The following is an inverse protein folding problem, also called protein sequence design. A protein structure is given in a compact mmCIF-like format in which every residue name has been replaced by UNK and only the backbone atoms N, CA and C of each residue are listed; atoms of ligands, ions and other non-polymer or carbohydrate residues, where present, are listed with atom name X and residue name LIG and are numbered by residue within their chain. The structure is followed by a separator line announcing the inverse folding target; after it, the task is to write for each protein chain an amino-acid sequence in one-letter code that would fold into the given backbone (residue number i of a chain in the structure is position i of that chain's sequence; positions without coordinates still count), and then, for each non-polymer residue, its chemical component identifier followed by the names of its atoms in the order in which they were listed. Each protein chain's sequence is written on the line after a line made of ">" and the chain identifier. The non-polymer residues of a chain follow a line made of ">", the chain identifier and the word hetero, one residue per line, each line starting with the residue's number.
data_IF_918635978626
#
_entry.id   IF_918635978626
#
_cell.length_a   1.000
_cell.length_b   1.000
_cell.length_c   1.000
_cell.angle_alpha   90.00
_cell.angle_beta   90.00
_cell.angle_gamma   90.00
#
_symmetry.space_group_name_H-M   'P 1'
#
loop_
_entity.id
_entity.type
_entity.pdbx_description
1 polymer ?
#
# COMPACT_ATOMS: atom_id res chain seq x y z
N UNK A 1 29.86 0.96 1.11
CA UNK A 1 29.27 -0.18 -0.09
C UNK A 1 29.98 -0.69 -0.86
N UNK A 2 30.07 -2.15 -0.68
CA UNK A 2 31.36 -3.06 -0.80
C UNK A 2 31.35 -2.85 -2.56
N UNK A 3 31.98 -3.13 -2.92
CA UNK A 3 32.29 -3.38 -4.59
C UNK A 3 31.58 -2.29 -5.58
N UNK A 4 31.75 -1.47 -5.19
CA UNK A 4 30.96 0.13 -5.67
C UNK A 4 31.55 1.13 -6.16
N UNK A 5 32.91 1.03 -6.45
CA UNK A 5 33.82 1.78 -6.98
C UNK A 5 33.74 2.60 -8.30
N UNK A 6 33.55 3.91 -8.04
CA UNK A 6 33.32 4.82 -9.20
C UNK A 6 31.80 4.75 -9.21
N UNK A 7 30.50 4.46 -8.29
CA UNK A 7 29.31 4.72 -8.60
C UNK A 7 28.84 5.56 -7.84
N UNK A 8 28.15 6.28 -7.99
CA UNK A 8 27.28 7.49 -7.50
C UNK A 8 26.11 6.89 -6.77
N UNK A 9 26.43 7.28 -5.02
CA UNK A 9 25.60 7.01 -3.72
C UNK A 9 24.81 8.58 -3.96
N UNK A 10 23.22 8.31 -3.94
CA UNK A 10 22.30 9.57 -3.99
C UNK A 10 21.90 9.78 -2.43
N UNK A 11 21.59 10.56 -1.35
CA UNK A 11 20.40 10.71 -0.68
C UNK A 11 19.61 11.86 -1.31
N UNK A 12 18.09 11.16 -0.50
CA UNK A 12 17.14 11.90 -1.58
C UNK A 12 16.12 11.65 -0.67
N UNK A 13 15.27 12.65 -0.36
CA UNK A 13 14.42 13.27 0.54
C UNK A 13 12.93 12.33 -0.40
N UNK A 14 11.81 11.71 0.54
CA UNK A 14 10.15 11.34 0.14
C UNK A 14 9.66 12.23 0.65
N UNK A 15 9.39 13.54 0.15
CA UNK A 15 8.39 14.04 0.45
C UNK A 15 6.69 13.27 -0.13
N UNK A 16 5.65 14.37 0.58
CA UNK A 16 4.51 13.51 0.22
C UNK A 16 3.80 13.88 -1.49
N UNK A 17 4.45 15.01 -1.86
CA UNK A 17 4.50 15.32 -3.15
C UNK A 17 5.60 14.83 -4.47
N UNK A 18 6.62 14.35 -4.26
CA UNK A 18 7.99 13.93 -5.16
C UNK A 18 9.15 13.92 -4.25
N UNK A 19 10.27 13.52 -4.47
CA UNK A 19 11.67 12.57 -4.30
C UNK A 19 12.34 14.30 -4.74
N UNK A 20 13.31 14.92 -3.56
CA UNK A 20 14.56 15.67 -4.13
C UNK A 20 15.45 15.28 -3.68
N UNK A 21 16.10 15.59 -4.36
CA UNK A 21 17.76 14.99 -4.03
C UNK A 21 18.23 16.12 -3.07
N UNK A 22 19.31 15.71 -1.96
CA UNK A 22 19.59 16.57 -0.71
C UNK A 22 21.14 16.34 -0.97
N UNK A 23 21.76 15.77 -1.42
CA UNK A 23 23.14 15.30 -1.54
C UNK A 23 23.28 14.32 -2.21
N UNK A 24 24.83 14.21 -2.72
CA UNK A 24 25.27 12.88 -3.20
C UNK A 24 26.79 12.42 -3.53
N UNK A 25 27.63 11.31 -3.43
CA UNK A 25 29.03 11.23 -3.37
C UNK A 25 29.63 9.97 -4.07
N UNK A 26 30.11 9.92 -5.06
CA UNK A 26 30.93 9.38 -5.73
C UNK A 26 32.02 7.95 -5.10
N UNK A 27 31.82 6.69 -4.58
CA UNK A 27 31.87 6.06 -3.86
C UNK A 27 33.58 5.68 -4.74
N UNK A 28 34.27 5.74 -3.27
CA UNK A 28 35.44 5.23 -3.62
C UNK A 28 35.95 3.76 -3.49
N UNK A 29 37.09 2.83 -3.53
CA UNK A 29 37.59 1.64 -3.24
C UNK A 29 37.05 0.86 -1.96
N UNK A 30 37.23 1.93 -0.83
CA UNK A 30 36.76 1.69 0.23
C UNK A 30 35.19 1.78 0.64
N UNK A 31 34.72 2.02 -0.45
CA UNK A 31 33.10 2.38 -0.71
C UNK A 31 32.63 2.83 0.71
N UNK A 32 33.43 4.05 1.30
CA UNK A 32 33.00 4.70 2.26
C UNK A 32 32.02 6.09 1.87
N UNK A 33 31.26 6.30 2.80
CA UNK A 33 30.37 7.56 2.38
C UNK A 33 30.05 7.98 3.62
N UNK A 34 29.33 9.51 4.10
CA UNK A 34 29.10 10.42 5.10
C UNK A 34 28.23 11.13 4.33
N UNK A 35 26.82 11.35 5.14
CA UNK A 35 25.97 12.25 4.76
C UNK A 35 25.56 13.22 5.92
N UNK A 36 25.40 14.33 5.91
CA UNK A 36 25.24 15.30 7.35
C UNK A 36 23.91 16.00 6.35
N UNK A 37 22.65 15.84 7.36
CA UNK A 37 21.59 16.34 6.64
C UNK A 37 20.72 17.28 8.23
N UNK A 38 19.84 18.15 8.26
CA UNK A 38 19.30 18.62 9.61
C UNK A 38 18.60 17.22 9.79
N UNK A 39 18.13 17.56 11.43
CA UNK A 39 16.63 16.59 11.99
C UNK A 39 15.59 17.05 11.52
N UNK A 40 14.25 16.35 11.12
CA UNK A 40 13.46 17.04 10.66
C UNK A 40 12.42 17.16 11.65
N UNK A 41 11.54 18.02 11.62
CA UNK A 41 10.07 18.36 12.95
C UNK A 41 9.66 17.54 12.93
N UNK A 42 9.01 16.32 12.05
CA UNK A 42 7.97 15.40 12.16
C UNK A 42 9.03 14.16 11.45
N UNK A 43 8.75 12.42 11.57
CA UNK A 43 8.84 11.94 10.59
C UNK A 43 9.17 11.53 9.71
N UNK A 44 10.05 11.79 8.76
CA UNK A 44 10.61 11.83 7.55
C UNK A 44 10.89 10.77 6.76
N UNK A 45 10.85 10.33 5.44
CA UNK A 45 11.59 9.02 4.69
C UNK A 45 12.75 10.32 4.18
N UNK A 46 13.66 9.38 3.89
CA UNK A 46 14.58 9.26 2.61
C UNK A 46 14.92 8.02 2.34
N UNK A 47 15.77 8.13 1.08
CA UNK A 47 16.15 7.14 0.19
C UNK A 47 17.41 7.10 -0.11
N UNK A 48 18.44 5.95 0.64
CA UNK A 48 19.92 5.99 -0.22
C UNK A 48 19.34 5.30 -1.55
N UNK A 49 20.06 5.83 -2.70
CA UNK A 49 19.82 5.14 -4.15
C UNK A 49 21.21 4.73 -4.82
N UNK A 50 21.32 3.24 -5.17
CA UNK A 50 22.37 3.57 -6.23
C UNK A 50 22.45 2.75 -7.71
N UNK A 51 22.43 3.59 -8.42
CA UNK A 51 21.63 3.62 -9.92
C UNK A 51 20.55 3.11 -9.72
N UNK A 52 19.78 1.76 -9.98
CA UNK A 52 18.39 1.49 -9.67
C UNK A 52 18.17 1.15 -8.47
N UNK A 53 18.73 0.53 -7.21
CA UNK A 53 18.80 0.10 -6.12
C UNK A 53 18.66 1.12 -5.33
N UNK A 54 17.27 0.65 -4.38
CA UNK A 54 17.08 1.90 -3.30
C UNK A 54 16.88 0.77 -2.13
N UNK A 55 17.31 1.79 -1.11
CA UNK A 55 17.16 1.61 0.77
C UNK A 55 16.18 2.96 1.27
N UNK A 56 15.03 2.67 1.83
CA UNK A 56 14.65 3.37 2.44
C UNK A 56 14.70 3.56 3.91
N UNK A 57 14.66 4.93 3.93
CA UNK A 57 15.15 5.27 5.63
C UNK A 57 13.79 6.09 6.45
N UNK A 58 13.79 6.17 7.60
CA UNK A 58 12.85 6.95 8.12
C UNK A 58 13.58 7.70 9.15
N UNK A 59 14.12 9.34 9.45
CA UNK A 59 14.55 10.04 10.48
C UNK A 59 13.06 10.68 11.01
N UNK A 60 13.19 10.36 12.87
CA UNK A 60 12.14 11.63 13.41
C UNK A 60 13.05 11.87 14.40
N UNK A 61 14.52 12.01 14.54
CA UNK A 61 15.11 13.12 15.37
C UNK A 61 16.20 13.17 14.79
N UNK A 62 17.60 13.44 15.90
CA UNK A 62 19.03 13.60 15.96
C UNK A 62 19.32 12.17 15.85
N UNK A 63 19.60 11.24 14.50
CA UNK A 63 19.71 9.89 14.68
C UNK A 63 21.54 9.95 13.89
N UNK A 64 22.44 9.01 14.20
CA UNK A 64 23.22 8.31 13.19
C UNK A 64 23.16 7.12 13.01
N UNK A 65 23.02 7.16 11.27
CA UNK A 65 22.39 5.83 10.61
C UNK A 65 24.11 5.42 10.44
N UNK A 66 24.15 4.15 10.58
CA UNK A 66 25.58 3.43 10.37
C UNK A 66 25.06 1.84 8.81
N UNK A 67 25.17 2.17 8.03
CA UNK A 67 24.93 1.16 6.54
C UNK A 67 26.01 0.72 6.45
N UNK A 68 26.12 -0.61 6.00
CA UNK A 68 26.64 -1.62 5.19
C UNK A 68 25.78 -2.48 4.16
N UNK A 69 26.06 -2.65 3.06
CA UNK A 69 25.51 -2.89 1.75
C UNK A 69 26.83 -3.63 0.68
N UNK A 70 26.28 -4.11 -0.05
CA UNK A 70 27.07 -4.48 -1.01
C UNK A 70 26.75 -4.29 -2.64
N UNK A 71 27.23 -3.44 -3.96
CA UNK A 71 26.31 -3.08 -4.64
C UNK A 71 25.48 -3.90 -5.25
N UNK A 72 26.10 -5.27 -5.53
CA UNK A 72 25.46 -6.08 -6.48
C UNK A 72 23.74 -6.62 -5.85
N UNK A 73 23.65 -6.33 -4.75
CA UNK A 73 22.59 -6.47 -4.16
C UNK A 73 21.83 -5.71 -3.17
N UNK A 74 22.06 -4.33 -3.24
CA UNK A 74 22.43 -3.29 -2.79
C UNK A 74 20.98 -3.09 -1.67
N UNK A 75 19.37 -3.20 -2.68
CA UNK A 75 18.25 -3.17 -1.92
C UNK A 75 17.84 -4.11 -1.17
N UNK A 76 18.52 -5.02 -1.24
CA UNK A 76 17.97 -6.58 -0.03
C UNK A 76 19.28 -7.40 0.94
N UNK A 77 20.41 -6.97 0.73
CA UNK A 77 21.70 -7.53 1.30
C UNK A 77 22.17 -6.06 1.97
N UNK A 78 21.51 -5.76 3.01
CA UNK A 78 21.92 -4.61 3.53
C UNK A 78 22.10 -4.75 5.24
N UNK A 79 23.32 -4.40 5.93
CA UNK A 79 22.87 -4.37 6.99
C UNK A 79 22.54 -2.48 7.64
N UNK A 80 22.01 -2.32 8.61
CA UNK A 80 21.52 -0.70 9.06
C UNK A 80 21.35 -0.52 10.73
N UNK A 81 22.14 -0.32 11.16
CA UNK A 81 21.83 0.14 12.88
C UNK A 81 22.51 1.68 13.23
N UNK A 82 21.75 1.83 14.30
CA UNK A 82 21.22 3.49 15.07
C UNK A 82 19.97 4.39 15.06
N UNK A 83 18.75 3.27 13.98
CA UNK A 83 17.36 3.90 14.46
C UNK A 83 16.70 2.39 14.25
N UNK A 84 16.52 2.27 15.62
CA UNK A 84 15.36 1.33 15.41
C UNK A 84 14.01 1.18 14.33
N UNK A 85 13.52 2.49 14.08
CA UNK A 85 12.55 2.69 13.10
C UNK A 85 13.19 2.00 11.75
N UNK A 86 14.57 2.54 11.06
CA UNK A 86 15.29 2.05 10.23
C UNK A 86 15.41 0.33 10.45
N UNK A 87 15.92 -0.30 11.66
CA UNK A 87 15.37 -1.70 11.26
C UNK A 87 14.17 -2.36 11.01
N UNK A 88 13.08 -2.07 11.76
CA UNK A 88 12.01 -1.85 11.62
C UNK A 88 11.06 -1.76 10.18
N UNK A 89 11.73 -1.03 9.24
CA UNK A 89 11.39 -0.67 7.79
C UNK A 89 12.36 -1.50 6.93
N UNK A 90 13.44 -1.80 7.28
CA UNK A 90 14.33 -3.17 7.09
C UNK A 90 13.69 -4.02 6.30
N UNK A 91 12.90 -4.96 7.91
CA UNK A 91 12.43 -6.15 7.80
C UNK A 91 10.99 -5.89 7.18
N UNK A 92 10.28 -5.03 7.17
CA UNK A 92 8.83 -4.45 6.26
C UNK A 92 9.46 -4.86 4.79
N UNK A 93 10.69 -4.17 4.58
CA UNK A 93 10.98 -4.23 2.98
C UNK A 93 11.51 -5.47 2.35
N UNK A 94 12.32 -6.40 3.37
CA UNK A 94 12.81 -7.66 3.19
C UNK A 94 11.00 -8.47 2.46
N UNK A 95 10.14 -8.66 3.70
CA UNK A 95 9.12 -9.11 3.98
C UNK A 95 8.23 -8.76 2.44
N UNK A 96 7.97 -7.57 2.39
CA UNK A 96 8.07 -7.05 0.89
C UNK A 96 8.62 -8.00 -0.63
N UNK A 97 9.54 -7.63 -0.67
CA UNK A 97 10.75 -8.65 -1.79
C UNK A 97 10.10 -9.70 -1.82
N UNK A 98 10.04 -10.73 0.09
CA UNK A 98 9.61 -12.25 -0.19
C UNK A 98 7.99 -12.11 -1.29
N UNK A 99 7.61 -11.90 -0.80
CA UNK A 99 6.19 -11.28 -1.02
C UNK A 99 6.09 -10.74 -3.13
N UNK A 100 6.77 -10.08 -2.93
CA UNK A 100 6.87 -9.83 -4.68
C UNK A 100 7.27 -10.89 -5.00
N UNK A 101 8.87 -11.58 -5.14
CA UNK A 101 9.19 -12.66 -5.49
C UNK A 101 8.54 -13.74 -6.00
N UNK A 102 7.47 -14.09 -4.84
CA UNK A 102 6.47 -15.05 -4.55
C UNK A 102 5.12 -15.11 -5.51
N UNK A 103 4.66 -13.96 -5.77
CA UNK A 103 3.68 -13.57 -6.72
C UNK A 103 3.86 -13.23 -7.70
N UNK A 104 5.61 -12.66 -8.39
CA UNK A 104 6.00 -13.13 -9.66
C UNK A 104 6.01 -14.61 -9.74
N UNK A 105 5.96 -15.30 -9.07
CA UNK A 105 6.80 -17.11 -9.52
C UNK A 105 5.37 -17.49 -10.13
N UNK A 106 3.76 -17.09 -8.90
CA UNK A 106 2.85 -17.48 -9.43
C UNK A 106 2.35 -17.02 -10.60
N UNK A 107 2.53 -15.91 -10.88
CA UNK A 107 1.92 -14.91 -12.19
C UNK A 107 2.19 -15.69 -13.19
N UNK A 108 3.91 -15.71 -13.11
CA UNK A 108 4.62 -17.07 -13.94
C UNK A 108 3.82 -18.33 -14.14
N UNK A 109 3.57 -18.70 -13.22
CA UNK A 109 2.99 -19.93 -12.90
C UNK A 109 1.56 -20.29 -14.07
N UNK A 110 0.66 -19.10 -13.57
CA UNK A 110 -0.37 -18.99 -14.15
C UNK A 110 -0.40 -18.49 -15.72
N UNK A 111 0.64 -17.93 -16.17
CA UNK A 111 0.62 -17.89 -17.72
C UNK A 111 0.95 -19.09 -18.62
N UNK A 112 1.59 -19.77 -17.61
CA UNK A 112 2.40 -21.01 -18.55
C UNK A 112 0.97 -22.09 -18.33
N UNK A 113 -0.09 -22.08 -17.44
CA UNK A 113 -0.51 -23.46 -16.83
C UNK A 113 -2.14 -22.92 -16.83
N UNK A 114 -2.74 -22.83 -18.19
CA UNK A 114 -4.44 -22.52 -17.97
C UNK A 114 -5.05 -23.65 -17.29
N UNK A 115 -5.00 -24.30 -16.60
CA UNK A 115 -5.96 -25.24 -16.05
C UNK A 115 -5.94 -25.70 -14.56
N UNK A 116 -4.44 -24.91 -13.97
CA UNK A 116 -4.35 -24.26 -12.62
C UNK A 116 -4.10 -22.74 -11.96
N UNK A 117 -5.39 -21.91 -12.97
CA UNK A 117 -4.57 -20.84 -12.74
C UNK A 117 -5.89 -20.29 -11.16
N UNK A 118 -7.10 -20.71 -10.83
CA UNK A 118 -7.54 -20.74 -9.81
C UNK A 118 -6.99 -21.15 -8.62
N UNK A 119 -5.97 -22.23 -8.26
CA UNK A 119 -5.37 -22.75 -7.67
C UNK A 119 -4.35 -22.22 -7.01
N UNK A 120 -3.62 -21.26 -8.30
CA UNK A 120 -2.33 -20.91 -8.03
C UNK A 120 -2.77 -18.98 -7.84
N UNK A 121 -4.06 -19.01 -8.17
CA UNK A 121 -4.87 -17.33 -7.62
C UNK A 121 -4.94 -17.99 -6.10
N UNK A 122 -5.53 -19.08 -5.95
CA UNK A 122 -5.62 -19.28 -4.63
C UNK A 122 -4.45 -19.16 -3.23
N UNK A 123 -3.59 -19.41 -4.02
CA UNK A 123 -1.89 -19.25 -2.93
C UNK A 123 -1.44 -17.91 -2.81
N UNK A 124 -1.88 -17.37 -4.01
CA UNK A 124 -1.39 -15.82 -4.45
C UNK A 124 -2.24 -15.08 -3.05
N UNK A 125 -3.73 -15.05 -2.91
CA UNK A 125 -4.56 -15.00 -2.22
C UNK A 125 -3.81 -15.26 -0.65
N UNK A 126 -3.45 -16.85 -0.54
CA UNK A 126 -3.32 -17.16 0.96
C UNK A 126 -1.82 -16.42 1.51
N UNK A 127 -0.62 -16.26 0.42
CA UNK A 127 0.15 -15.31 0.42
C UNK A 127 0.36 -14.35 1.19
N UNK A 128 -0.62 -13.28 0.52
CA UNK A 128 -0.77 -11.57 0.54
C UNK A 128 -1.58 -11.79 2.10
N UNK A 129 -2.45 -12.65 2.48
CA UNK A 129 -3.13 -12.61 3.33
C UNK A 129 -2.43 -12.99 4.76
N UNK A 130 -1.14 -14.05 4.17
CA UNK A 130 -0.41 -14.21 5.90
C UNK A 130 0.53 -12.77 5.74
N UNK A 131 1.07 -12.20 4.66
CA UNK A 131 1.61 -10.81 4.89
C UNK A 131 0.71 -9.81 5.13
N UNK A 132 0.28 -9.51 5.07
CA UNK A 132 -0.85 -8.53 5.27
C UNK A 132 -1.28 -8.37 7.29
N UNK A 133 -1.62 -9.89 7.33
CA UNK A 133 -1.32 -10.22 9.53
C UNK A 133 -0.52 -9.43 9.91
N UNK A 134 0.75 -10.23 9.11
CA UNK A 134 1.75 -10.12 9.70
C UNK A 134 2.22 -8.40 10.15
N UNK A 135 2.01 -7.64 8.93
CA UNK A 135 2.47 -6.25 8.89
C UNK A 135 1.06 -5.42 9.84
N UNK A 136 0.05 -5.96 9.66
CA UNK A 136 -1.17 -5.21 10.86
C UNK A 136 -0.39 -5.63 11.88
N UNK A 137 -0.13 -7.11 12.91
CA UNK A 137 0.59 -6.63 14.17
C UNK A 137 1.25 -5.68 14.23
N UNK A 138 2.35 -6.14 13.45
CA UNK A 138 3.85 -4.70 13.66
C UNK A 138 2.75 -3.02 13.71
N UNK A 139 1.48 -3.05 12.74
CA UNK A 139 1.16 -1.63 12.39
C UNK A 139 0.51 -1.22 13.86
N UNK A 140 -0.06 -2.46 14.94
CA UNK A 140 -0.80 -2.29 16.08
C UNK A 140 0.20 -1.98 17.42
N UNK A 141 1.44 -2.39 16.84
CA UNK A 141 2.45 -2.18 17.81
C UNK A 141 2.39 -0.63 18.48
N UNK A 142 2.43 0.05 17.20
CA UNK A 142 2.96 1.49 17.46
C UNK A 142 2.17 2.34 15.86
N UNK A 143 1.20 2.37 15.82
CA UNK A 143 0.07 3.16 14.61
C UNK A 143 0.49 4.44 14.67
N UNK A 144 1.36 5.03 15.04
CA UNK A 144 1.94 6.71 15.00
C UNK A 144 3.31 6.58 14.40
N UNK A 145 4.04 5.00 14.23
CA UNK A 145 5.55 5.09 13.77
C UNK A 145 5.87 5.29 12.47
N UNK A 146 6.24 5.48 12.03
CA UNK A 146 7.50 5.71 10.96
C UNK A 146 7.27 4.76 9.76
N UNK A 147 7.37 3.37 10.85
CA UNK A 147 7.16 2.21 9.91
C UNK A 147 5.75 1.63 9.73
N UNK A 148 5.01 2.42 10.68
CA UNK A 148 3.48 1.58 10.04
C UNK A 148 3.22 2.35 9.18
N UNK A 149 3.40 3.91 8.61
CA UNK A 149 3.48 4.84 7.72
C UNK A 149 3.55 3.90 6.60
N UNK A 150 5.16 3.63 6.55
CA UNK A 150 5.88 2.79 5.63
C UNK A 150 4.85 1.65 4.71
N UNK A 151 4.03 0.61 6.14
CA UNK A 151 3.52 -0.06 5.87
C UNK A 151 2.42 -0.25 4.98
N UNK A 152 1.42 1.15 5.35
CA UNK A 152 0.35 1.27 4.39
C UNK A 152 0.36 1.90 3.23
N UNK A 153 1.83 2.12 2.74
CA UNK A 153 1.89 2.42 1.53
C UNK A 153 2.52 1.57 0.43
N UNK A 154 2.59 0.84 1.23
CA UNK A 154 3.23 -0.51 0.73
C UNK A 154 2.69 -0.89 -0.82
N UNK A 155 3.48 -1.09 -1.71
CA UNK A 155 2.82 -1.47 -3.36
C UNK A 155 3.67 -3.07 -3.51
N UNK A 156 2.92 -3.38 -4.50
CA UNK A 156 3.40 -4.35 -5.02
C UNK A 156 3.53 -4.88 -6.63
N UNK A 157 4.06 -4.45 -7.75
CA UNK A 157 3.61 -4.41 -8.98
C UNK A 157 3.05 -3.06 -9.51
N UNK A 158 2.91 -1.96 -8.42
CA UNK A 158 1.84 -1.24 -8.66
C UNK A 158 0.59 -1.22 -8.06
N UNK A 159 0.10 -2.35 -7.54
CA UNK A 159 -0.72 -2.00 -6.77
C UNK A 159 -0.80 -2.28 -5.10
N UNK A 160 -1.22 -1.30 -4.91
CA UNK A 160 -1.47 -1.53 -3.07
C UNK A 160 -2.05 -2.42 -2.77
N UNK A 161 -0.74 -2.83 -1.00
CA UNK A 161 -0.96 -3.81 -0.58
C UNK A 161 -2.10 -3.62 -0.10
N UNK A 162 -2.50 -2.64 0.76
CA UNK A 162 -3.34 -1.90 1.75
C UNK A 162 -4.12 -1.18 1.13
N UNK A 163 -5.30 -1.41 0.65
CA UNK A 163 -6.58 -0.47 0.05
C UNK A 163 -7.44 0.51 0.56
N UNK A 164 -7.21 1.50 0.77
CA UNK A 164 -8.30 2.54 1.51
C UNK A 164 -9.34 1.86 1.33
N UNK A 165 -10.22 1.50 0.26
CA UNK A 165 -11.61 1.57 -0.32
C UNK A 165 -11.94 -0.51 0.55
N UNK A 166 -11.25 -0.77 0.42
CA UNK A 166 -11.33 -2.41 1.24
C UNK A 166 -11.87 -1.90 2.68
N UNK A 167 -12.76 -2.46 3.40
CA UNK A 167 -13.25 -2.13 4.40
C UNK A 167 -12.28 -2.53 6.05
N UNK A 168 -11.20 -3.33 5.76
CA UNK A 168 -10.51 -3.87 6.46
C UNK A 168 -9.39 -3.78 6.57
N UNK A 169 -8.86 -3.41 5.59
CA UNK A 169 -7.52 -2.61 4.72
C UNK A 169 -7.43 -1.26 5.43
N UNK A 170 -8.84 -0.37 5.77
CA UNK A 170 -9.09 0.56 5.85
C UNK A 170 -8.88 1.39 7.54
N UNK A 171 -9.55 -0.10 8.29
CA UNK A 171 -9.25 0.11 9.14
C UNK A 171 -8.13 0.41 10.06
N UNK A 172 -6.48 -0.75 9.39
CA UNK A 172 -5.52 -0.36 9.44
C UNK A 172 -5.13 0.97 9.08
N UNK A 173 -5.65 1.72 8.20
CA UNK A 173 -4.92 2.45 7.52
C UNK A 173 -5.40 4.02 8.45
N UNK A 174 -6.84 4.12 8.94
CA UNK A 174 -7.55 4.79 9.88
C UNK A 174 -7.17 4.55 11.21
N UNK A 175 -6.00 3.27 12.44
CA UNK A 175 -5.88 3.82 13.42
C UNK A 175 -4.20 4.50 12.69
N UNK A 176 -3.67 4.34 11.87
CA UNK A 176 -2.26 5.18 11.58
C UNK A 176 -2.60 6.48 11.39
N UNK A 177 -3.48 6.60 10.54
CA UNK A 177 -3.74 8.19 10.59
C UNK A 177 -4.25 8.91 11.83
N UNK A 178 -4.77 8.61 12.61
CA UNK A 178 -5.14 8.32 14.10
C UNK A 178 -3.82 9.00 15.00
N UNK A 179 -2.52 7.76 15.03
CA UNK A 179 -1.95 7.85 15.32
C UNK A 179 -0.90 9.19 15.11
N UNK A 180 -1.20 9.32 13.90
CA UNK A 180 -0.34 10.63 13.34
C UNK A 180 -0.90 11.85 13.30
N UNK A 181 -2.18 11.90 13.23
CA UNK A 181 -2.85 13.04 13.28
C UNK A 181 -2.59 13.73 14.99
N UNK A 182 -2.12 12.57 16.37
CA UNK A 182 -2.46 12.82 17.20
C UNK A 182 -0.75 13.30 18.03
N UNK A 183 0.33 12.82 16.93
CA UNK A 183 1.84 13.21 17.78
C UNK A 183 1.83 14.45 16.58
N UNK A 184 1.50 14.61 15.50
CA UNK A 184 1.74 14.83 14.61
C UNK A 184 0.86 15.85 13.44
N UNK A 185 0.19 16.82 14.15
CA UNK A 185 -1.06 17.47 13.36
C UNK A 185 -1.28 18.32 12.65
N UNK A 186 -0.22 19.00 12.50
CA UNK A 186 0.53 19.51 11.73
C UNK A 186 1.24 19.01 10.22
N UNK A 187 1.94 17.77 10.20
CA UNK A 187 2.91 17.34 9.51
C UNK A 187 1.48 17.00 8.11
N UNK A 188 2.72 17.16 6.69
CA UNK A 188 2.08 16.69 5.75
C UNK A 188 1.27 15.22 5.63
N UNK A 189 2.09 14.43 6.37
CA UNK A 189 1.98 13.38 5.85
C UNK A 189 0.55 13.12 6.96
N UNK A 190 0.35 13.82 8.23
CA UNK A 190 -0.95 13.16 8.98
C UNK A 190 -2.56 13.55 7.81
N UNK A 191 -2.04 14.73 7.39
CA UNK A 191 -2.96 15.34 6.11
C UNK A 191 -3.45 14.54 4.87
N UNK A 192 -2.32 13.47 4.62
CA UNK A 192 -2.38 13.37 3.28
C UNK A 192 -2.87 11.42 3.77
N UNK A 193 -2.67 10.89 4.93
CA UNK A 193 -3.63 9.99 5.61
C UNK A 193 -4.67 10.14 5.98
N UNK A 194 -5.25 11.43 6.73
CA UNK A 194 -6.46 12.26 6.87
C UNK A 194 -7.40 12.22 5.78
N UNK A 195 -6.83 12.55 4.57
CA UNK A 195 -7.46 12.90 3.45
C UNK A 195 -7.69 11.80 2.50
N UNK A 196 -6.96 10.67 2.80
CA UNK A 196 -6.98 9.43 2.35
C UNK A 196 -8.43 8.58 3.11
N UNK A 197 -8.46 8.62 4.21
CA UNK A 197 -9.00 7.87 4.82
C UNK A 197 -10.81 8.40 4.71
N UNK A 198 -10.79 9.65 4.38
CA UNK A 198 -11.84 10.73 4.93
C UNK A 198 -12.45 10.27 2.84
N UNK A 199 -11.41 10.52 2.19
CA UNK A 199 -12.13 10.06 0.71
C UNK A 199 -12.57 8.58 0.90
N UNK A 200 -12.14 7.47 0.98
CA UNK A 200 -12.54 6.45 0.93
C UNK A 200 -13.99 6.12 1.96
N UNK A 201 -13.99 6.54 3.11
CA UNK A 201 -15.42 6.61 4.11
C UNK A 201 -16.20 7.23 2.93
N UNK A 202 -16.46 8.87 2.80
CA UNK A 202 -16.97 9.56 1.97
C UNK A 202 -17.85 8.80 0.64
N UNK A 203 -16.56 7.75 -0.17
CA UNK A 203 -17.04 7.02 -1.44
C UNK A 203 -17.73 5.46 -1.31
N UNK A 204 -17.51 5.47 0.09
CA UNK A 204 -18.66 3.88 0.95
C UNK A 204 -19.87 4.49 1.08
N UNK A 205 -19.61 5.56 1.99
CA UNK A 205 -21.13 6.61 1.90
C UNK A 205 -22.06 6.44 0.68
N UNK A 206 -21.53 7.23 -0.23
CA UNK A 206 -21.75 7.39 -1.73
C UNK A 206 -22.18 6.08 -2.46
N UNK A 207 -21.62 5.19 -2.07
CA UNK A 207 -21.90 3.64 -3.03
C UNK A 207 -23.42 2.79 -1.86
N UNK A 208 -23.35 2.89 -0.69
CA UNK A 208 -23.88 2.61 -0.01
C UNK A 208 -25.60 3.44 -0.39
N UNK A 209 -25.51 4.68 0.00
CA UNK A 209 -26.68 5.67 -0.47
C UNK A 209 -27.25 5.24 -1.88
N UNK A 210 -26.49 5.22 -2.70
CA UNK A 210 -26.83 4.48 -4.46
C UNK A 210 -27.73 3.21 -4.49
N UNK A 211 -26.62 2.00 -3.82
CA UNK A 211 -27.46 0.68 -3.59
C UNK A 211 -28.33 1.24 -2.98
N UNK A 212 -28.87 1.67 -1.62
CA UNK A 212 -30.15 1.84 -1.13
C UNK A 212 -31.46 2.68 -1.81
N UNK A 213 -31.33 3.55 -2.98
CA UNK A 213 -31.96 4.43 -4.26
C UNK A 213 -32.17 3.77 -4.92
N UNK A 214 -31.88 2.55 -5.39
CA UNK A 214 -31.66 1.50 -6.59
C UNK A 214 -32.51 0.34 -5.83
N UNK A 215 -33.05 0.07 -3.99
CA UNK A 215 -33.38 -0.99 -3.40
C UNK A 215 -34.70 -0.01 -3.58
N UNK A 216 -34.51 1.17 -3.69
CA UNK A 216 -36.21 1.46 -3.15
C UNK A 216 -36.54 2.22 -4.44
N UNK A 217 -36.05 1.84 -5.09
CA UNK A 217 -36.95 2.16 -6.54
C UNK A 217 -37.64 1.05 -6.92
N UNK A 218 -36.56 -0.03 -6.88
CA UNK A 218 -37.41 -1.47 -6.98
C UNK A 218 -38.34 -2.40 -6.53
N UNK A 219 -38.30 -1.91 -5.05
CA UNK A 219 -39.32 -1.43 -3.91
C UNK A 219 -40.58 -0.64 -4.33
N UNK A 220 -40.33 0.32 -4.91
CA UNK A 220 -41.63 1.19 -5.16
C UNK A 220 -42.15 1.02 -6.66
N UNK A 221 -41.84 -0.37 -7.27
CA UNK A 221 -41.92 -0.68 -8.39
C UNK A 221 -43.57 -1.35 -8.81
N UNK A 222 -44.18 -0.38 -9.74
CA UNK A 222 -45.98 -0.38 -9.79
C UNK A 222 -46.03 -1.47 -10.42
N UNK A 223 -46.22 -2.90 -9.57
CA UNK A 223 -46.37 -4.17 -10.04
C UNK A 223 -47.69 -4.24 -11.39
N UNK A 224 -47.54 -3.47 -12.49
CA UNK A 224 -48.73 -3.93 -13.68
C UNK A 224 -49.03 -5.24 -13.83
N UNK A 225 -50.40 -5.70 -13.68
CA UNK A 225 -51.00 -6.92 -14.03
C UNK A 225 -51.56 -6.66 -15.75
N UNK A 226 -50.98 -7.45 -16.40
CA UNK A 226 -51.02 -7.68 -17.51
C UNK A 226 -51.53 -8.70 -18.29
N UNK A 227 -52.71 -9.07 -19.54
CA UNK A 227 -53.30 -10.28 -19.76
C UNK A 227 -52.65 -10.52 -21.14
N UNK A 228 -51.76 -11.83 -21.25
CA UNK A 228 -51.71 -12.23 -22.76
C UNK A 228 -53.16 -12.04 -23.72
N UNK A 229 -52.59 -12.15 -24.78
CA UNK A 229 -53.72 -12.71 -25.98
C UNK A 229 -54.26 -14.26 -26.10
N UNK A 230 -54.02 -14.94 -24.99
CA UNK A 230 -54.46 -16.06 -24.85
C UNK A 230 -55.48 -16.35 -23.69
N UNK A 231 -55.50 -14.59 -22.32
CA UNK A 231 -56.27 -14.25 -21.56
C UNK A 231 -55.53 -14.24 -20.08
N UNK A 232 -54.19 -14.98 -20.43
CA UNK A 232 -54.03 -15.19 -18.37
C UNK A 232 -53.03 -13.97 -18.59
N UNK A 233 -53.53 -14.01 -17.24
CA UNK A 233 -52.83 -12.49 -16.39
C UNK A 233 -51.15 -12.94 -16.56
N UNK A 234 -50.41 -11.89 -16.39
CA UNK A 234 -49.60 -11.61 -16.56
C UNK A 234 -48.73 -10.71 -15.45
N UNK A 235 -47.99 -10.90 -14.23
CA UNK A 235 -47.35 -9.76 -13.31
C UNK A 235 -46.13 -9.65 -13.75
N UNK A 236 -46.07 -7.82 -13.89
CA UNK A 236 -44.65 -7.49 -14.73
C UNK A 236 -43.26 -8.01 -13.57
N UNK A 237 -43.74 -7.80 -12.03
CA UNK A 237 -42.53 -8.37 -11.42
C UNK A 237 -42.33 -9.82 -11.75
N UNK A 238 -42.66 -11.09 -11.88
CA UNK A 238 -42.62 -11.90 -12.41
C UNK A 238 -41.20 -11.81 -14.02
N UNK A 239 -41.09 -10.80 -14.34
CA UNK A 239 -40.35 -10.70 -15.39
C UNK A 239 -38.97 -9.62 -15.01
N UNK A 240 -39.42 -8.87 -13.82
CA UNK A 240 -38.10 -7.83 -13.55
C UNK A 240 -37.30 -8.80 -12.41
N UNK A 241 -36.52 -9.05 -13.09
CA UNK A 241 -34.84 -9.57 -11.94
C UNK A 241 -34.34 -8.30 -11.39
N UNK A 242 -33.82 -8.66 -10.04
CA UNK A 242 -33.13 -6.98 -9.44
C UNK A 242 -31.73 -6.69 -10.47
N UNK A 243 -31.77 -5.64 -11.11
CA UNK A 243 -30.64 -5.57 -11.76
C UNK A 243 -30.54 -5.24 -13.04
N UNK A 244 -31.90 -5.91 -13.57
CA UNK A 244 -32.13 -5.40 -15.22
C UNK A 244 -32.97 -4.67 -15.66
N UNK A 245 -32.56 -4.53 -16.64
CA UNK A 245 -33.37 -3.15 -17.38
C UNK A 245 -34.43 -3.78 -18.29
N UNK A 246 -35.60 -3.75 -18.09
CA UNK A 246 -36.71 -4.25 -19.17
C UNK A 246 -36.68 -3.07 -20.31
N UNK A 247 -36.89 -3.50 -21.12
CA UNK A 247 -37.58 -2.07 -21.86
C UNK A 247 -39.04 -2.91 -22.38
N UNK A 248 -39.67 -1.88 -22.40
CA UNK A 248 -41.30 -2.57 -23.47
C UNK A 248 -41.50 -2.11 -24.14
#
# INVERSE_FOLDING_TARGET
>A
VADADGQVLYLESLAVNGTELLDSVELDKDGRFKFKYHAPQYPEFYQLRLDKSIIHLAIDSTETLNLSANAADFANDYELTGSDECVKMRIVAQESAKLKKRIDELSRAMSSNSDRVDDLRKLAIEDLAVYKKKMFDLVLENPASATAYYIVFQEINGDKIFDPYDADDRKLIAAVATGFDSLYPDSPRSKQLKNMTLAAIAAERAAQKEKSEIEASTANFLDMELYDLRGRKKVLSNFVDAGKVVLL
#
